data_IF_136094549992
#
_entry.id   IF_136094549992
#
_cell.length_a   1.000
_cell.length_b   1.000
_cell.length_c   1.000
_cell.angle_alpha   90.00
_cell.angle_beta   90.00
_cell.angle_gamma   90.00
#
_symmetry.space_group_name_H-M   'P 1'
#
loop_
_entity.id
_entity.type
_entity.pdbx_description
1 polymer ?
#
# COMPACT_ATOMS: atom_id res chain seq x y z
N UNK A 1 -2.56 4.25 21.63
CA UNK A 1 -3.42 4.09 20.50
C UNK A 1 -2.99 4.35 18.67
N UNK A 2 -2.77 5.89 19.01
CA UNK A 2 -2.64 6.65 17.87
C UNK A 2 -1.11 5.94 17.43
N UNK A 3 0.37 6.28 17.89
CA UNK A 3 1.29 5.41 17.53
C UNK A 3 1.63 3.87 16.92
N UNK A 4 0.46 3.06 17.22
CA UNK A 4 0.49 2.08 17.30
C UNK A 4 -0.28 1.51 15.49
N UNK A 5 -1.58 2.56 15.37
CA UNK A 5 -2.40 2.59 14.27
C UNK A 5 -0.95 3.46 12.97
N UNK A 6 -0.59 4.34 13.24
CA UNK A 6 0.35 5.01 12.43
C UNK A 6 1.64 3.24 11.96
N UNK A 7 1.55 2.84 12.77
CA UNK A 7 2.53 2.31 12.57
C UNK A 7 2.20 0.87 11.74
N UNK A 8 1.07 0.30 12.23
CA UNK A 8 -0.15 -0.44 11.10
C UNK A 8 0.12 -0.18 10.03
N UNK A 9 -0.84 1.02 9.69
CA UNK A 9 -1.04 1.90 8.38
C UNK A 9 0.68 1.72 7.59
N UNK A 10 1.48 2.47 8.25
CA UNK A 10 2.86 2.32 7.59
C UNK A 10 3.54 1.16 7.09
N UNK A 11 2.87 -0.13 8.17
CA UNK A 11 3.32 -1.43 7.54
C UNK A 11 1.97 -1.86 6.42
N UNK A 12 1.57 -1.69 6.56
CA UNK A 12 0.87 -2.35 5.89
C UNK A 12 1.23 -1.32 4.35
N UNK A 13 1.03 0.25 3.87
CA UNK A 13 1.44 0.20 2.74
C UNK A 13 3.13 0.02 2.58
N UNK A 14 4.02 -0.19 3.26
CA UNK A 14 5.32 -1.08 2.64
C UNK A 14 4.80 -2.34 2.02
N UNK A 15 4.07 -3.08 2.69
CA UNK A 15 3.75 -4.51 2.06
C UNK A 15 3.06 -4.64 0.96
N UNK A 16 2.23 -3.51 0.62
CA UNK A 16 1.92 -3.23 -0.50
C UNK A 16 2.46 -2.70 -1.58
N UNK A 17 3.81 -1.50 -1.53
CA UNK A 17 4.91 -1.21 -2.18
C UNK A 17 6.04 -2.38 -2.14
N UNK A 18 5.51 -3.13 -2.06
CA UNK A 18 6.68 -4.33 -2.12
C UNK A 18 6.04 -5.75 -3.34
N UNK A 19 4.72 -5.63 -2.96
CA UNK A 19 3.58 -6.80 -3.79
C UNK A 19 3.87 -5.66 -5.33
N UNK A 20 3.41 -4.64 -5.48
CA UNK A 20 3.38 -4.13 -6.36
C UNK A 20 5.00 -4.10 -7.35
N UNK A 21 5.81 -3.56 -6.27
CA UNK A 21 7.27 -3.84 -6.83
C UNK A 21 8.05 -5.44 -7.58
N UNK A 22 7.15 -6.17 -6.87
CA UNK A 22 7.10 -7.29 -7.41
C UNK A 22 6.43 -7.94 -8.31
N UNK A 23 5.12 -7.52 -8.88
CA UNK A 23 4.73 -7.78 -9.98
C UNK A 23 5.04 -6.98 -10.82
N UNK A 24 5.71 -5.12 -11.31
CA UNK A 24 5.95 -4.56 -12.04
C UNK A 24 7.55 -5.40 -12.59
N UNK A 25 7.71 -5.89 -11.77
CA UNK A 25 9.01 -6.95 -12.45
C UNK A 25 8.93 -7.74 -12.57
N UNK A 26 7.56 -8.30 -12.37
CA UNK A 26 7.34 -9.79 -13.57
C UNK A 26 6.62 -9.13 -14.82
N UNK A 27 5.70 -8.16 -15.01
CA UNK A 27 5.73 -7.40 -16.43
C UNK A 27 6.48 -7.06 -17.18
N UNK A 28 7.51 -6.24 -16.70
CA UNK A 28 8.99 -5.35 -17.20
C UNK A 28 9.63 -7.20 -17.79
N UNK A 29 9.69 -7.98 -17.48
CA UNK A 29 10.21 -9.13 -17.37
C UNK A 29 9.55 -9.93 -19.33
N UNK A 30 8.79 -9.41 -19.37
CA UNK A 30 7.93 -9.65 -20.49
C UNK A 30 8.06 -9.13 -21.53
N UNK A 31 9.10 -7.74 -21.29
CA UNK A 31 9.85 -7.44 -22.75
C UNK A 31 11.27 -8.44 -23.00
N UNK A 32 11.36 -9.23 -22.11
CA UNK A 32 13.10 -10.40 -22.45
C UNK A 32 12.58 -11.16 -23.30
N UNK A 33 11.05 -11.62 -23.60
CA UNK A 33 10.95 -12.84 -24.28
C UNK A 33 10.95 -14.12 -23.37
N UNK A 34 11.24 -14.18 -22.56
CA UNK A 34 11.64 -15.20 -21.47
C UNK A 34 10.16 -15.46 -20.33
N UNK A 35 9.14 -16.21 -20.84
CA UNK A 35 7.99 -16.86 -19.78
C UNK A 35 6.88 -16.67 -20.49
N UNK A 36 6.21 -17.26 -20.29
CA UNK A 36 4.65 -16.80 -20.66
C UNK A 36 4.10 -16.29 -19.21
N UNK A 37 4.15 -15.19 -19.30
CA UNK A 37 3.70 -14.07 -17.92
C UNK A 37 2.08 -13.94 -18.13
N UNK A 38 1.24 -14.41 -17.43
CA UNK A 38 0.00 -13.79 -17.35
C UNK A 38 -0.27 -12.53 -16.68
N UNK A 39 0.18 -11.20 -17.76
CA UNK A 39 -0.53 -10.18 -17.62
C UNK A 39 -1.59 -9.45 -17.40
N UNK A 40 -2.58 -10.29 -17.64
CA UNK A 40 -3.92 -10.15 -16.75
C UNK A 40 -3.82 -10.20 -15.49
N UNK A 41 -3.13 -11.34 -15.11
CA UNK A 41 -3.20 -12.21 -13.65
C UNK A 41 -2.37 -10.98 -12.66
N UNK A 42 -1.04 -10.76 -13.27
CA UNK A 42 -0.31 -9.44 -12.78
C UNK A 42 -0.54 -7.91 -12.74
N UNK A 43 -1.89 -7.60 -13.69
CA UNK A 43 -2.40 -6.48 -13.71
C UNK A 43 -3.33 -6.08 -12.17
N UNK A 44 -4.04 -7.50 -11.99
CA UNK A 44 -5.06 -7.53 -11.15
C UNK A 44 -4.63 -7.78 -9.48
N UNK A 45 -3.22 -8.76 -9.28
CA UNK A 45 -2.23 -8.24 -8.47
C UNK A 45 -1.35 -6.84 -8.33
N UNK A 46 -1.12 -5.76 -9.31
CA UNK A 46 -1.50 -4.87 -9.16
C UNK A 46 -2.49 -3.50 -8.64
N UNK A 47 -3.68 -3.90 -9.10
CA UNK A 47 -4.69 -3.08 -8.76
C UNK A 47 -5.38 -3.38 -7.17
N UNK A 48 -5.21 -5.02 -6.70
CA UNK A 48 -5.36 -5.02 -5.13
C UNK A 48 -3.91 -4.49 -4.48
N UNK A 49 -2.68 -4.28 -5.14
CA UNK A 49 -1.66 -3.55 -4.18
C UNK A 49 -2.07 -2.31 -3.84
N UNK A 50 -2.67 -1.46 -5.07
CA UNK A 50 -3.09 -0.23 -5.05
C UNK A 50 -4.31 -0.34 -4.51
N UNK A 51 -5.32 -1.11 -3.78
CA UNK A 51 -6.38 -1.37 -2.91
C UNK A 51 -5.72 -1.22 -1.94
N UNK A 52 -4.71 -2.20 -1.24
CA UNK A 52 -4.42 -2.22 -0.02
C UNK A 52 -3.58 -0.95 0.73
N UNK A 53 -2.86 -0.12 -0.64
CA UNK A 53 -1.86 0.97 0.00
C UNK A 53 -3.56 2.03 0.27
N UNK A 54 -3.89 2.29 -0.54
CA UNK A 54 -4.94 2.92 -0.21
C UNK A 54 -5.48 2.72 0.92
N UNK A 55 -6.06 1.89 0.97
CA UNK A 55 -6.69 1.24 2.69
C UNK A 55 -5.67 1.68 3.54
N UNK A 56 -4.50 0.95 3.99
CA UNK A 56 -4.21 1.60 4.69
C UNK A 56 -3.19 3.15 4.74
N UNK A 57 -2.92 3.66 3.48
CA UNK A 57 -3.45 5.31 3.82
C UNK A 57 -3.99 6.04 4.13
N UNK A 58 -5.48 5.26 4.25
CA UNK A 58 -6.67 5.54 5.06
C UNK A 58 -6.69 5.76 6.72
N UNK A 59 -5.98 4.48 6.78
CA UNK A 59 -5.80 4.28 8.39
C UNK A 59 -4.96 5.47 8.90
N UNK A 60 -3.98 5.36 8.56
CA UNK A 60 -2.46 6.41 8.90
C UNK A 60 -3.47 8.27 8.68
N UNK A 61 -4.33 8.09 7.77
CA UNK A 61 -4.91 9.40 7.85
C UNK A 61 -5.58 9.96 8.94
N UNK A 62 -6.86 8.92 9.64
CA UNK A 62 -7.86 8.61 10.38
C UNK A 62 -6.93 9.06 11.76
N UNK A 63 -5.46 8.31 11.90
CA UNK A 63 -5.00 7.97 12.96
C UNK A 63 -4.29 9.26 13.05
N UNK A 64 -3.84 10.03 12.38
CA UNK A 64 -3.42 11.77 12.05
C UNK A 64 -4.38 12.54 12.57
N UNK A 65 -5.87 12.57 11.93
CA UNK A 65 -6.83 13.60 12.60
C UNK A 65 -7.11 13.45 13.74
N UNK A 66 -7.46 12.04 14.43
CA UNK A 66 -7.28 11.71 15.81
C UNK A 66 -6.54 12.88 16.43
N UNK A 67 -5.40 12.65 16.58
CA UNK A 67 -4.32 13.05 17.13
C UNK A 67 -4.23 14.53 16.78
N UNK A 68 -4.53 15.33 15.69
CA UNK A 68 -4.78 16.91 15.72
C UNK A 68 -5.99 16.86 16.36
N UNK A 69 -7.06 16.62 16.68
CA UNK A 69 -8.59 16.97 17.53
C UNK A 69 -7.99 16.55 18.77
N UNK A 70 -7.33 15.65 19.60
CA UNK A 70 -6.94 15.75 20.94
C UNK A 70 -5.65 16.72 21.34
N UNK A 71 -4.89 17.42 20.14
CA UNK A 71 -3.95 18.47 20.11
C UNK A 71 -4.83 19.78 20.17
N UNK A 72 -5.94 20.12 19.39
CA UNK A 72 -6.73 20.67 19.70
C UNK A 72 -7.68 21.13 20.41
N UNK A 73 -8.29 20.25 21.35
CA UNK A 73 -8.83 20.45 22.20
C UNK A 73 -7.91 21.21 23.64
N UNK A 74 -6.84 20.53 23.61
CA UNK A 74 -5.63 21.16 24.74
C UNK A 74 -4.84 22.69 24.25
N UNK A 75 -5.32 23.15 23.32
CA UNK A 75 -4.91 24.44 22.99
C UNK A 75 -6.36 25.47 22.99
#
# INVERSE_FOLDING_TARGET
MSLSSLAIGATGMRLATDRFETSAARIARLGTGQGNVDVSAEMVNVLEAKADFTASAKIVRVASDMSESLLDILA
#
